data_IF_724295684699
#
_entry.id   IF_724295684699
#
_cell.length_a   1.000
_cell.length_b   1.000
_cell.length_c   1.000
_cell.angle_alpha   90.00
_cell.angle_beta   90.00
_cell.angle_gamma   90.00
#
_symmetry.space_group_name_H-M   'P 1'
#
loop_
_entity.id
_entity.type
_entity.pdbx_description
1 polymer ?
#
# COMPACT_ATOMS: atom_id res chain seq x y z
N UNK A 1 50.27 -48.95 -8.68
CA UNK A 1 49.05 -48.63 -7.63
C UNK A 1 48.56 -47.28 -7.98
N UNK A 2 47.13 -47.41 -8.59
CA UNK A 2 46.58 -45.87 -8.94
C UNK A 2 45.25 -45.43 -8.17
N UNK A 3 45.65 -44.44 -7.42
CA UNK A 3 45.05 -44.29 -6.26
C UNK A 3 43.87 -42.88 -7.25
N UNK A 4 42.58 -43.82 -7.41
CA UNK A 4 41.13 -43.15 -8.00
C UNK A 4 40.97 -42.29 -6.88
N UNK A 5 40.83 -40.62 -6.83
CA UNK A 5 40.65 -39.36 -6.15
C UNK A 5 38.99 -39.29 -6.57
N UNK A 6 37.82 -40.01 -6.09
CA UNK A 6 36.78 -39.22 -6.61
C UNK A 6 36.00 -38.12 -5.95
N UNK A 7 36.17 -37.32 -6.63
CA UNK A 7 36.01 -35.71 -6.42
C UNK A 7 34.31 -35.69 -6.16
N UNK A 8 33.91 -35.68 -5.28
CA UNK A 8 31.87 -35.66 -5.04
C UNK A 8 31.61 -34.28 -5.37
N UNK A 9 31.42 -33.83 -6.32
CA UNK A 9 31.32 -32.53 -6.89
C UNK A 9 29.22 -32.55 -6.04
N UNK A 10 28.88 -31.54 -4.69
CA UNK A 10 28.13 -32.12 -4.41
C UNK A 10 27.37 -30.47 -4.90
N UNK A 11 26.32 -30.46 -5.86
CA UNK A 11 25.82 -29.21 -6.85
C UNK A 11 24.54 -28.60 -5.45
N UNK A 12 25.16 -27.99 -4.65
CA UNK A 12 24.07 -27.19 -3.95
C UNK A 12 23.17 -26.54 -4.81
N UNK A 13 22.21 -27.14 -5.07
CA UNK A 13 20.86 -26.39 -5.91
C UNK A 13 20.40 -25.58 -4.87
N UNK A 14 20.43 -24.28 -4.76
CA UNK A 14 19.72 -23.35 -4.33
C UNK A 14 19.01 -23.06 -5.20
N UNK A 15 18.09 -23.81 -4.76
CA UNK A 15 16.25 -23.41 -5.40
C UNK A 15 16.10 -22.23 -4.52
N UNK A 16 16.57 -20.99 -5.39
CA UNK A 16 15.74 -19.52 -5.51
C UNK A 16 14.50 -19.80 -5.42
N UNK A 17 13.82 -19.77 -3.84
CA UNK A 17 12.76 -19.30 -4.03
C UNK A 17 12.08 -17.95 -4.51
N UNK A 18 11.45 -17.89 -5.08
CA UNK A 18 10.79 -16.99 -5.61
C UNK A 18 10.61 -16.44 -4.43
N UNK A 19 10.85 -14.87 -3.77
CA UNK A 19 10.56 -14.37 -2.47
C UNK A 19 9.56 -13.57 -3.18
N UNK A 20 8.33 -14.12 -3.24
CA UNK A 20 6.94 -13.47 -4.09
C UNK A 20 7.04 -12.19 -3.01
N UNK A 21 7.13 -10.89 -4.43
CA UNK A 21 7.64 -9.53 -3.86
C UNK A 21 6.37 -8.87 -2.85
N UNK A 22 6.45 -8.88 -1.37
CA UNK A 22 5.95 -9.04 -1.07
C UNK A 22 4.87 -7.56 -0.80
N UNK A 23 3.15 -7.30 -1.38
CA UNK A 23 3.17 -6.17 -1.77
C UNK A 23 2.78 -4.83 -0.37
N UNK A 24 2.38 -3.99 -0.65
CA UNK A 24 2.64 -2.99 0.52
C UNK A 24 0.92 -2.13 0.20
N UNK A 25 -0.15 -1.80 1.30
CA UNK A 25 -0.61 -1.50 1.72
C UNK A 25 -0.15 0.54 2.17
N UNK A 26 0.14 1.52 2.22
CA UNK A 26 0.06 2.55 2.42
C UNK A 26 -1.34 3.43 2.64
N UNK A 27 -1.98 3.72 4.05
CA UNK A 27 -2.93 4.47 4.89
C UNK A 27 -3.03 5.53 5.05
N UNK A 28 -3.61 6.33 4.40
CA UNK A 28 -3.27 8.10 5.32
C UNK A 28 -4.63 8.40 5.11
N UNK A 29 -5.07 8.11 6.64
CA UNK A 29 -6.64 8.73 7.19
C UNK A 29 -6.55 10.26 7.57
N UNK A 30 -7.49 10.37 6.97
CA UNK A 30 -7.76 12.27 7.18
C UNK A 30 -9.45 12.67 7.99
N UNK A 31 -9.20 13.89 8.46
CA UNK A 31 -10.28 14.34 8.52
C UNK A 31 -10.84 15.78 7.46
N UNK A 32 -11.79 15.50 7.00
CA UNK A 32 -12.19 15.81 5.78
C UNK A 32 -13.44 16.68 5.68
N UNK A 33 -12.85 18.43 5.55
CA UNK A 33 -14.30 19.28 5.84
C UNK A 33 -15.21 19.22 4.90
N UNK A 34 -14.66 19.31 4.10
CA UNK A 34 -15.51 18.96 2.87
C UNK A 34 -15.05 17.98 1.85
N UNK A 35 -16.03 17.25 1.55
CA UNK A 35 -15.66 15.67 0.86
C UNK A 35 -15.99 15.93 -0.85
N UNK A 36 -16.68 16.57 -1.38
CA UNK A 36 -17.22 16.64 -2.06
C UNK A 36 -15.26 18.07 -2.88
N UNK A 37 -14.72 18.86 -2.70
CA UNK A 37 -14.06 19.52 -2.96
C UNK A 37 -12.99 18.80 -2.62
N UNK A 38 -13.17 17.36 -1.81
CA UNK A 38 -11.73 16.54 -1.53
C UNK A 38 -11.82 15.69 -2.78
N UNK A 39 -12.91 15.11 -2.86
CA UNK A 39 -13.10 14.69 -4.09
C UNK A 39 -11.88 14.58 -5.30
N UNK A 40 -12.67 15.95 -5.73
CA UNK A 40 -12.69 16.44 -6.92
C UNK A 40 -11.01 16.98 -6.85
N UNK A 41 -10.24 17.49 -5.75
CA UNK A 41 -9.08 17.73 -5.64
C UNK A 41 -8.32 15.99 -5.87
N UNK A 42 -8.78 15.37 -5.73
CA UNK A 42 -8.16 14.10 -5.67
C UNK A 42 -8.46 13.28 -7.16
N UNK A 43 -9.63 13.56 -8.04
CA UNK A 43 -9.68 13.45 -9.18
C UNK A 43 -8.90 14.33 -10.25
N UNK A 44 -8.89 15.48 -9.95
CA UNK A 44 -8.00 15.95 -10.83
C UNK A 44 -6.20 15.83 -10.24
N UNK A 45 -6.01 15.60 -9.18
CA UNK A 45 -4.18 14.77 -8.91
C UNK A 45 -4.06 13.64 -10.07
N UNK A 46 -5.07 12.78 -9.84
CA UNK A 46 -5.16 11.86 -10.63
C UNK A 46 -5.33 11.50 -12.03
N UNK A 47 -5.75 12.29 -12.56
CA UNK A 47 -5.97 12.84 -14.14
C UNK A 47 -4.90 13.03 -14.60
N UNK A 48 -3.70 13.75 -14.06
CA UNK A 48 -2.38 14.41 -14.62
C UNK A 48 -1.40 13.20 -14.83
N UNK A 49 -0.79 13.24 -15.62
CA UNK A 49 0.28 13.15 -16.47
C UNK A 49 1.08 11.92 -14.69
N UNK A 50 1.45 12.83 -13.68
CA UNK A 50 2.31 12.18 -12.46
C UNK A 50 0.81 11.42 -11.95
N UNK A 51 -0.53 11.44 -11.78
CA UNK A 51 -1.85 10.41 -11.29
C UNK A 51 -1.77 9.23 -12.36
N UNK A 52 -1.44 9.58 -13.04
CA UNK A 52 -1.63 8.62 -14.46
C UNK A 52 -0.23 7.04 -14.59
N UNK A 53 1.16 7.93 -14.06
CA UNK A 53 2.08 7.00 -13.92
C UNK A 53 2.58 6.71 -12.44
N UNK A 54 1.42 7.44 -11.50
CA UNK A 54 1.52 6.25 -10.08
C UNK A 54 1.58 4.81 -9.96
N UNK A 55 2.68 4.34 -9.36
CA UNK A 55 3.29 3.52 -9.59
C UNK A 55 2.07 2.63 -7.98
N UNK A 56 0.89 3.11 -7.79
CA UNK A 56 0.28 2.13 -6.91
C UNK A 56 -1.04 2.18 -7.59
N UNK A 57 -1.94 1.78 -7.39
CA UNK A 57 -3.59 1.79 -7.17
C UNK A 57 -3.86 2.52 -6.24
N UNK A 58 -4.32 3.25 -6.02
CA UNK A 58 -4.99 5.02 -5.32
C UNK A 58 -6.35 4.14 -5.13
N UNK A 59 -6.96 4.33 -4.00
CA UNK A 59 -8.54 4.67 -3.34
C UNK A 59 -8.80 5.50 -2.00
N UNK A 60 -9.95 6.05 -2.49
CA UNK A 60 -10.20 6.90 -1.45
C UNK A 60 -11.59 6.84 -1.03
N UNK A 61 -11.89 6.15 0.16
CA UNK A 61 -12.74 5.60 1.29
C UNK A 61 -13.37 6.93 2.26
N UNK A 62 -14.53 6.72 2.47
CA UNK A 62 -15.13 7.05 3.51
C UNK A 62 -15.48 6.18 4.42
N UNK A 63 -15.55 6.52 5.71
CA UNK A 63 -15.46 5.74 6.82
C UNK A 63 -17.18 5.84 6.92
N UNK A 64 -17.73 4.68 6.84
CA UNK A 64 -19.13 4.49 7.59
C UNK A 64 -19.24 4.69 8.86
N UNK A 65 -18.28 4.00 9.70
CA UNK A 65 -18.49 4.09 11.15
C UNK A 65 -16.53 4.04 11.18
N UNK A 66 -15.54 4.50 12.56
CA UNK A 66 -14.72 4.70 12.77
C UNK A 66 -14.74 4.54 14.58
N UNK A 67 -15.29 4.07 14.69
CA UNK A 67 -15.08 4.39 16.91
C UNK A 67 -14.96 5.62 17.00
N UNK A 68 -13.98 5.76 17.72
CA UNK A 68 -13.57 7.01 18.40
C UNK A 68 -12.62 8.05 17.96
N UNK A 69 -12.22 7.13 16.85
CA UNK A 69 -11.32 7.90 15.57
C UNK A 69 -11.75 9.10 15.08
N UNK A 70 -11.43 10.40 15.02
CA UNK A 70 -11.82 12.02 13.98
C UNK A 70 -11.72 11.87 12.81
N UNK A 71 -10.93 10.57 11.85
CA UNK A 71 -10.77 10.36 10.78
C UNK A 71 -12.25 9.98 9.65
N UNK A 72 -12.76 11.15 8.89
CA UNK A 72 -14.07 10.80 8.02
C UNK A 72 -13.44 10.01 6.79
N UNK A 73 -12.14 9.79 6.25
CA UNK A 73 -11.58 9.33 5.02
C UNK A 73 -10.63 8.28 5.23
N UNK A 74 -10.00 7.30 4.62
CA UNK A 74 -8.95 6.97 4.00
C UNK A 74 -8.64 7.07 2.53
N UNK A 75 -6.96 7.56 2.19
CA UNK A 75 -6.47 7.30 1.35
C UNK A 75 -5.73 5.97 1.18
N UNK A 76 -5.96 4.84 0.52
CA UNK A 76 -4.97 3.50 0.25
C UNK A 76 -4.18 3.29 -0.82
N UNK A 77 -2.91 3.09 -0.66
CA UNK A 77 -2.44 3.07 -1.91
C UNK A 77 -1.72 1.43 -1.72
N UNK A 78 -1.93 0.71 -2.49
CA UNK A 78 -2.16 -0.32 -2.54
C UNK A 78 -0.59 -0.95 -3.64
N UNK A 79 0.69 -1.21 -3.18
CA UNK A 79 1.37 -1.38 -3.77
C UNK A 79 2.42 -2.57 -4.18
N UNK A 80 2.40 -2.87 -5.29
CA UNK A 80 2.53 -4.37 -5.62
C UNK A 80 3.84 -4.94 -5.80
N UNK A 81 4.47 -4.18 -4.86
CA UNK A 81 6.27 -4.71 -4.84
C UNK A 81 7.01 -3.76 -4.03
N UNK A 82 8.39 -3.82 -3.51
CA UNK A 82 9.37 -2.86 -3.03
C UNK A 82 9.52 -1.71 -4.01
N UNK A 83 9.77 -2.17 -5.32
CA UNK A 83 10.14 -0.99 -6.23
C UNK A 83 8.62 -0.54 -6.34
N UNK A 84 7.81 -0.54 -6.82
CA UNK A 84 6.67 0.62 -6.80
C UNK A 84 6.47 1.20 -5.73
N UNK A 85 6.62 0.28 -4.36
CA UNK A 85 6.36 1.41 -2.71
C UNK A 85 7.90 2.49 -3.11
N UNK A 86 9.30 2.49 -3.81
CA UNK A 86 10.28 3.09 -3.86
C UNK A 86 10.06 4.02 -4.41
N UNK A 87 9.77 3.98 -6.31
CA UNK A 87 8.95 5.00 -6.77
C UNK A 87 7.85 6.06 -6.35
N UNK A 88 6.91 4.99 -5.74
CA UNK A 88 5.97 5.64 -5.38
C UNK A 88 6.27 6.52 -4.06
N UNK A 89 6.89 6.41 -3.21
CA UNK A 89 7.79 7.30 -2.29
C UNK A 89 8.46 8.46 -2.63
N UNK A 90 9.30 8.77 -3.72
CA UNK A 90 9.76 9.23 -4.53
C UNK A 90 9.09 10.67 -4.99
N UNK A 91 8.41 9.76 -5.69
CA UNK A 91 7.56 10.91 -6.31
C UNK A 91 6.65 11.97 -5.55
N UNK A 92 5.98 11.63 -4.12
CA UNK A 92 5.70 12.55 -3.49
C UNK A 92 6.62 13.96 -3.70
N UNK A 93 7.88 13.77 -3.89
CA UNK A 93 8.68 15.41 -4.16
C UNK A 93 8.17 15.98 -5.30
N UNK A 94 7.46 15.49 -6.25
CA UNK A 94 6.88 16.10 -7.15
C UNK A 94 6.46 17.67 -7.18
N UNK A 95 6.57 18.38 -7.75
CA UNK A 95 5.69 19.69 -7.45
C UNK A 95 4.36 19.59 -7.83
N UNK A 96 4.24 18.40 -8.62
CA UNK A 96 2.09 18.32 -8.91
C UNK A 96 1.67 17.78 -7.74
N UNK A 97 1.99 16.66 -6.92
CA UNK A 97 1.59 16.22 -5.80
C UNK A 97 1.84 17.60 -4.78
N UNK A 98 3.04 18.16 -4.39
CA UNK A 98 3.45 19.37 -3.50
C UNK A 98 2.14 19.86 -3.76
N UNK A 99 2.13 20.79 -4.86
CA UNK A 99 0.94 21.63 -5.48
C UNK A 99 -0.50 21.06 -4.80
N UNK A 100 -0.88 19.91 -4.94
CA UNK A 100 -2.30 19.01 -5.13
C UNK A 100 -2.37 19.07 -2.58
N UNK A 101 -1.13 18.99 -2.37
CA UNK A 101 -1.10 19.03 -0.70
C UNK A 101 -1.41 20.25 -0.42
N UNK A 102 -0.55 21.42 -0.30
CA UNK A 102 -0.93 22.54 -0.73
C UNK A 102 -2.70 23.36 -0.84
N UNK A 103 -3.37 22.92 -1.80
CA UNK A 103 -4.69 22.71 -2.06
C UNK A 103 -5.38 22.46 -1.14
N UNK A 104 -4.88 21.23 -0.57
CA UNK A 104 -5.93 20.54 0.09
C UNK A 104 -5.53 20.50 1.50
N UNK A 105 -4.47 21.95 2.09
CA UNK A 105 -3.88 21.51 3.15
C UNK A 105 -5.16 21.61 4.20
N UNK A 106 -5.71 22.75 3.47
CA UNK A 106 -7.94 23.84 4.48
C UNK A 106 -9.29 22.75 4.32
N UNK A 107 -8.78 21.54 3.20
CA UNK A 107 -9.83 20.63 3.35
C UNK A 107 -9.75 19.28 3.82
N UNK A 108 -8.20 18.78 4.17
CA UNK A 108 -8.16 17.37 5.33
C UNK A 108 -7.20 17.92 5.78
N UNK A 109 -7.38 17.42 7.34
CA UNK A 109 -6.17 17.05 8.07
C UNK A 109 -5.95 15.66 8.53
N UNK A 110 -4.72 15.84 8.22
CA UNK A 110 -3.90 14.52 9.02
C UNK A 110 -4.47 13.83 9.91
N UNK A 111 -5.01 12.57 10.39
CA UNK A 111 -5.35 11.54 11.14
C UNK A 111 -3.86 10.96 11.72
N UNK A 112 -4.03 9.42 10.85
CA UNK A 112 -3.04 8.92 11.26
C UNK A 112 -2.16 7.87 9.83
N UNK A 113 -1.68 7.87 9.66
CA UNK A 113 -0.84 6.94 8.43
C UNK A 113 0.28 5.74 8.39
N UNK A 114 -0.32 4.67 7.92
CA UNK A 114 0.45 3.36 8.33
C UNK A 114 1.34 2.69 6.95
N UNK A 115 2.14 1.68 7.18
CA UNK A 115 2.54 0.96 6.06
C UNK A 115 2.18 -0.45 6.40
N UNK A 116 1.65 -0.96 5.55
CA UNK A 116 1.47 -2.98 5.96
C UNK A 116 2.03 -3.32 4.77
N UNK A 117 2.98 -4.43 5.19
CA UNK A 117 3.33 -5.44 4.08
C UNK A 117 2.50 -6.46 4.18
N UNK A 118 1.89 -6.86 3.23
CA UNK A 118 1.06 -8.13 2.57
C UNK A 118 1.89 -9.13 3.05
N UNK A 119 1.26 -10.08 4.55
CA UNK A 119 1.17 -11.36 4.40
C UNK A 119 0.65 -12.64 4.01
N UNK A 120 -0.95 -12.32 3.54
CA UNK A 120 -1.30 -13.35 3.11
C UNK A 120 -2.60 -12.24 2.14
N UNK A 121 -2.89 -13.32 0.75
CA UNK A 121 -3.41 -12.12 0.17
C UNK A 121 -4.90 -13.55 -0.11
N UNK A 122 -5.83 -13.47 0.13
CA UNK A 122 -6.79 -14.03 -0.29
C UNK A 122 -8.03 -13.78 -0.75
N UNK A 123 -8.73 -14.11 -1.52
CA UNK A 123 -10.47 -13.66 -2.49
C UNK A 123 -10.01 -12.85 -3.55
N UNK A 124 -10.85 -12.40 -4.29
CA UNK A 124 -10.63 -11.20 -5.58
C UNK A 124 -10.77 -10.37 -4.73
N UNK A 125 -10.14 -9.41 -5.27
CA UNK A 125 -9.99 -7.60 -4.97
C UNK A 125 -10.29 -7.45 -6.28
N UNK A 126 -11.24 -6.46 -6.21
CA UNK A 126 -11.80 -5.96 -7.33
C UNK A 126 -12.30 -4.61 -7.03
N UNK A 127 -10.91 -3.57 -7.16
CA UNK A 127 -11.47 -2.23 -6.68
C UNK A 127 -12.60 -1.22 -7.51
N UNK A 128 -13.09 -1.77 -8.69
CA UNK A 128 -14.35 -0.85 -9.32
C UNK A 128 -15.06 -1.42 -8.95
N UNK A 129 -15.98 -2.36 -8.27
CA UNK A 129 -16.96 -2.29 -7.57
C UNK A 129 -17.60 -2.04 -6.85
N UNK A 130 -17.24 -0.78 -5.79
CA UNK A 130 -17.55 -0.25 -4.96
C UNK A 130 -17.72 -1.23 -3.75
N UNK A 131 -16.40 -1.84 -3.33
CA UNK A 131 -16.51 -2.84 -1.99
C UNK A 131 -16.50 -1.90 -0.67
N UNK A 132 -17.23 -2.16 0.03
CA UNK A 132 -17.05 -2.16 1.58
C UNK A 132 -16.16 -3.04 1.99
N UNK A 133 -14.90 -2.42 2.39
CA UNK A 133 -13.95 -3.02 3.84
C UNK A 133 -13.90 -2.59 4.85
N UNK A 134 -13.62 -3.67 5.74
CA UNK A 134 -13.65 -3.80 7.42
C UNK A 134 -11.89 -4.15 7.56
N UNK A 135 -11.95 -3.22 8.30
CA UNK A 135 -10.21 -3.70 8.66
C UNK A 135 -10.41 -3.82 10.12
N UNK A 136 -9.96 -4.67 11.06
CA UNK A 136 -9.44 -5.49 11.94
C UNK A 136 -8.03 -4.43 12.09
N UNK A 137 -7.72 -3.66 13.73
CA UNK A 137 -6.08 -3.79 14.31
C UNK A 137 -6.15 -4.41 15.33
N UNK A 138 -5.63 -5.44 15.15
CA UNK A 138 -5.29 -6.55 16.43
C UNK A 138 -3.72 -6.45 16.91
N UNK A 139 -3.51 -6.45 18.13
CA UNK A 139 -2.41 -7.01 18.97
C UNK A 139 -2.08 -8.80 18.35
N UNK A 140 -1.01 -9.34 17.69
CA UNK A 140 -1.02 -10.59 18.00
C UNK A 140 0.06 -10.76 18.59
N UNK A 141 -0.25 -11.91 19.28
CA UNK A 141 0.61 -12.52 20.05
C UNK A 141 2.13 -13.67 19.60
N UNK A 142 1.65 -14.52 18.81
CA UNK A 142 2.02 -15.40 18.13
C UNK A 142 1.97 -14.74 16.38
N UNK A 143 2.93 -14.38 15.91
CA UNK A 143 2.48 -14.15 14.45
C UNK A 143 2.49 -15.54 13.63
N UNK A 144 3.57 -16.40 13.64
CA UNK A 144 3.34 -17.29 13.26
C UNK A 144 2.71 -18.46 13.35
N UNK A 145 1.95 -19.08 14.29
CA UNK A 145 0.26 -19.52 14.46
C UNK A 145 -0.94 -18.69 14.03
N UNK A 146 -1.13 -17.06 13.96
CA UNK A 146 -1.79 -16.23 13.51
C UNK A 146 -1.52 -17.01 11.84
N UNK A 147 -0.41 -16.94 11.20
CA UNK A 147 -0.61 -16.82 9.69
C UNK A 147 -0.47 -18.31 9.16
N UNK A 148 -1.08 -19.33 9.74
CA UNK A 148 -1.40 -20.53 9.22
C UNK A 148 -2.68 -20.97 8.99
#
# INVERSE_FOLDING_TARGET
>A
MKKFIYTFFVTLFVSAQSLNAAGYIASYSVKVSNPGAYVDAMDNLMSTEWGKSFPAVVALHQYAFNGYDEATHVVVLNYEDTESLGKGTESFSDPVFQSFLAKTSSLAEPIEQSLNMKLINGGNYEPENNQVYTIYRMEVNDAASYAK
#
